data_IF_096067151742
#
_entry.id   IF_096067151742
#
_cell.length_a   1.000
_cell.length_b   1.000
_cell.length_c   1.000
_cell.angle_alpha   90.00
_cell.angle_beta   90.00
_cell.angle_gamma   90.00
#
_symmetry.space_group_name_H-M   'P 1'
#
loop_
_entity.id
_entity.type
_entity.pdbx_description
1 polymer ?
#
# COMPACT_ATOMS: atom_id res chain seq x y z
N UNK A 1 -0.01 -8.56 4.52
CA UNK A 1 -1.13 -7.91 4.29
C UNK A 1 -0.96 -7.79 2.91
N UNK A 2 -2.15 -7.19 2.14
CA UNK A 2 -2.11 -6.26 0.60
C UNK A 2 -3.49 -5.59 0.77
N UNK A 3 -3.42 -4.07 0.23
CA UNK A 3 -4.14 -3.18 0.78
C UNK A 3 -4.25 -2.20 -0.30
N UNK A 4 -5.43 -2.02 -0.70
CA UNK A 4 -5.53 -0.72 -1.88
C UNK A 4 -6.15 0.18 -1.52
N UNK A 5 -6.00 1.25 -1.60
CA UNK A 5 -5.95 2.86 -1.38
C UNK A 5 -6.50 3.66 -2.03
N UNK A 6 -6.46 4.85 -1.64
CA UNK A 6 -6.38 6.20 -2.63
C UNK A 6 -7.64 6.08 -3.33
N UNK A 7 -7.83 6.91 -4.22
CA UNK A 7 -9.04 7.22 -5.23
C UNK A 7 -9.71 5.14 -5.79
N UNK A 8 -8.74 4.70 -6.06
CA UNK A 8 -9.49 3.64 -6.35
C UNK A 8 -9.97 2.72 -5.19
N UNK A 9 -9.80 2.94 -4.05
CA UNK A 9 -10.45 2.53 -2.84
C UNK A 9 -12.01 3.22 -2.61
N UNK A 10 -12.00 4.52 -2.95
CA UNK A 10 -13.25 4.92 -2.68
C UNK A 10 -13.90 5.35 -4.05
N UNK A 11 -14.00 4.04 -5.44
CA UNK A 11 -14.97 4.06 -6.08
C UNK A 11 -14.84 5.71 -7.43
N UNK A 12 -14.08 6.53 -6.96
CA UNK A 12 -14.12 7.64 -8.08
C UNK A 12 -12.87 7.61 -8.69
N UNK A 13 -12.75 6.33 -9.29
CA UNK A 13 -11.48 6.09 -10.20
C UNK A 13 -11.76 6.05 -11.51
N UNK A 14 -10.70 6.85 -12.61
CA UNK A 14 -10.76 6.56 -14.06
C UNK A 14 -10.48 4.70 -14.18
N UNK A 15 -10.54 4.38 -15.78
CA UNK A 15 -9.77 3.49 -15.79
C UNK A 15 -7.93 3.35 -16.20
N UNK A 16 -8.31 4.36 -16.15
CA UNK A 16 -6.54 4.72 -16.04
C UNK A 16 -5.83 5.23 -14.95
N UNK A 17 -6.18 5.41 -13.90
CA UNK A 17 -5.81 5.30 -12.66
C UNK A 17 -5.14 5.09 -12.48
N UNK A 18 -3.66 5.35 -11.76
CA UNK A 18 -2.68 4.45 -10.85
C UNK A 18 -3.70 3.72 -9.90
N UNK A 19 -2.84 2.30 -9.42
CA UNK A 19 -3.11 1.73 -8.09
C UNK A 19 -2.39 2.17 -7.31
N UNK A 20 -2.98 2.38 -6.44
CA UNK A 20 -2.13 2.62 -5.00
C UNK A 20 -1.98 1.42 -3.77
N UNK A 21 -1.33 0.67 -3.65
CA UNK A 21 -1.07 -0.10 -3.13
C UNK A 21 -0.27 -0.34 -1.86
N UNK A 22 -0.67 -0.44 -0.93
CA UNK A 22 -0.11 -0.94 0.93
C UNK A 22 0.04 -2.63 0.63
N UNK A 23 1.28 -2.99 0.88
CA UNK A 23 1.81 -4.33 1.10
C UNK A 23 2.43 -4.01 2.58
N UNK A 24 1.84 -5.30 3.59
CA UNK A 24 2.74 -5.26 4.96
C UNK A 24 3.28 -6.35 5.06
N UNK A 25 4.80 -6.58 5.08
CA UNK A 25 5.68 -7.60 5.34
C UNK A 25 6.76 -7.45 5.77
N UNK A 26 7.26 -8.42 6.59
CA UNK A 26 8.91 -8.26 7.25
C UNK A 26 9.60 -7.52 6.04
N UNK A 27 10.72 -6.89 6.53
CA UNK A 27 11.79 -6.38 5.66
C UNK A 27 12.84 -5.84 6.86
N UNK A 28 14.18 -6.32 6.65
CA UNK A 28 15.24 -4.94 7.05
C UNK A 28 15.77 -4.71 6.45
N UNK A 29 15.12 -4.23 4.46
CA UNK A 29 15.64 -3.20 4.58
C UNK A 29 15.02 -1.54 4.96
N UNK A 30 15.69 -0.52 4.38
CA UNK A 30 15.46 0.55 4.77
C UNK A 30 14.20 1.25 4.03
N UNK A 31 12.90 1.71 4.36
CA UNK A 31 12.09 1.91 3.77
C UNK A 31 11.09 2.29 2.34
N UNK A 32 12.69 2.95 2.45
CA UNK A 32 12.62 3.38 1.10
C UNK A 32 13.14 2.58 -0.42
N UNK A 33 13.87 1.35 0.43
CA UNK A 33 14.61 0.65 -0.79
C UNK A 33 13.29 -0.97 -0.78
N UNK A 34 12.50 -0.64 0.45
CA UNK A 34 11.99 -1.56 -0.07
C UNK A 34 10.48 -1.98 -1.16
N UNK A 35 9.85 -0.56 -1.41
CA UNK A 35 9.21 -0.99 -2.82
C UNK A 35 10.12 -1.71 -4.10
N UNK A 36 10.98 -1.06 -4.30
CA UNK A 36 12.06 -1.53 -5.27
C UNK A 36 12.17 -2.63 -5.77
N UNK A 37 12.35 -3.86 -5.05
CA UNK A 37 11.86 -5.05 -5.62
C UNK A 37 10.36 -5.90 -6.74
N UNK A 38 9.28 -4.95 -5.70
CA UNK A 38 8.45 -5.55 -6.10
C UNK A 38 7.57 -4.82 -7.65
N UNK A 39 7.91 -3.39 -7.44
CA UNK A 39 7.93 -2.38 -8.51
C UNK A 39 8.74 -2.92 -9.80
N UNK A 40 9.86 -3.77 -9.57
CA UNK A 40 10.69 -4.56 -10.84
C UNK A 40 9.64 -6.14 -10.90
N UNK A 41 9.27 -6.13 -9.97
CA UNK A 41 8.39 -8.06 -10.64
C UNK A 41 6.82 -7.22 -11.04
N UNK A 42 6.47 -5.84 -11.05
CA UNK A 42 5.38 -5.40 -11.82
C UNK A 42 5.08 -4.91 -13.07
N UNK A 43 6.55 -4.83 -13.80
CA UNK A 43 7.19 -3.64 -14.44
C UNK A 43 6.53 -4.75 -16.05
N UNK A 44 5.73 -3.58 -16.59
CA UNK A 44 4.93 -3.89 -17.78
C UNK A 44 3.60 -3.97 -17.40
N UNK A 45 2.81 -3.85 -16.46
CA UNK A 45 1.76 -4.51 -15.99
C UNK A 45 0.98 -2.74 -15.63
N UNK A 46 -0.13 -2.79 -16.68
CA UNK A 46 -1.60 -1.79 -16.64
C UNK A 46 -2.20 -1.73 -15.63
N UNK A 47 -2.49 -0.82 -14.91
CA UNK A 47 -2.01 0.60 -14.83
C UNK A 47 -1.13 0.70 -14.12
N UNK A 48 -0.50 2.09 -13.92
CA UNK A 48 0.50 2.48 -13.37
C UNK A 48 0.13 2.31 -11.63
N UNK A 49 1.27 2.09 -10.94
CA UNK A 49 1.18 1.52 -9.24
C UNK A 49 2.40 2.65 -8.72
N UNK A 50 1.62 2.78 -7.76
CA UNK A 50 2.04 3.52 -6.54
C UNK A 50 2.43 2.48 -4.98
N UNK A 51 3.40 2.17 -5.38
CA UNK A 51 4.22 0.80 -4.05
C UNK A 51 4.24 0.79 -2.74
N UNK A 52 3.72 1.38 -1.67
CA UNK A 52 3.76 1.66 -0.57
C UNK A 52 4.35 0.18 0.06
N UNK A 53 5.73 0.09 1.43
CA UNK A 53 5.58 -1.08 1.86
C UNK A 53 6.32 -0.74 3.23
N UNK A 54 5.47 -1.53 4.19
CA UNK A 54 5.49 -0.76 5.75
C UNK A 54 6.06 -2.21 6.31
N UNK A 55 6.23 -2.38 7.58
CA UNK A 55 6.58 -3.59 8.33
C UNK A 55 5.23 -3.76 9.26
N UNK A 56 5.10 -5.35 9.22
CA UNK A 56 3.54 -5.10 10.56
C UNK A 56 4.41 -4.10 11.62
N UNK A 57 5.29 -4.28 12.50
CA UNK A 57 5.77 -3.47 13.28
C UNK A 57 5.62 -1.99 13.42
N UNK A 58 5.81 -1.55 12.26
CA UNK A 58 5.45 -0.15 12.32
C UNK A 58 4.15 0.17 11.48
N UNK A 59 3.30 -0.77 11.07
CA UNK A 59 1.86 -0.56 11.38
C UNK A 59 1.21 -0.43 12.98
N UNK A 60 1.74 -1.31 13.58
CA UNK A 60 1.21 -1.78 14.54
C UNK A 60 1.79 0.08 15.73
N UNK A 61 2.33 1.02 15.45
CA UNK A 61 2.85 1.66 15.75
C UNK A 61 1.91 2.99 15.49
N UNK A 62 1.69 2.87 14.29
CA UNK A 62 1.04 3.72 13.59
C UNK A 62 -0.81 3.45 13.62
N UNK A 63 -1.33 2.44 13.69
CA UNK A 63 -2.67 2.21 13.35
C UNK A 63 -3.26 2.87 14.24
N UNK A 64 -3.22 3.40 15.34
CA UNK A 64 -3.91 4.34 16.70
C UNK A 64 -3.64 5.66 16.39
N UNK A 65 -2.66 6.14 15.68
CA UNK A 65 -2.53 7.37 15.52
C UNK A 65 -2.99 8.44 14.85
N UNK A 66 -3.95 9.14 15.50
CA UNK A 66 -5.38 9.97 14.05
C UNK A 66 -4.63 10.31 13.30
N UNK A 67 -5.16 10.67 11.81
CA UNK A 67 -4.41 11.38 11.03
C UNK A 67 -3.26 10.57 10.10
N UNK A 68 -2.88 9.91 10.80
CA UNK A 68 -1.71 8.55 10.13
C UNK A 68 -2.08 8.33 8.84
N UNK A 69 -1.10 8.67 8.03
CA UNK A 69 -1.09 7.59 6.38
C UNK A 69 -1.72 6.13 6.86
N UNK A 70 -1.23 5.44 7.62
CA UNK A 70 -1.38 4.11 8.11
C UNK A 70 -3.22 3.86 8.60
N UNK A 71 -3.44 5.12 9.60
CA UNK A 71 -4.89 4.62 10.09
C UNK A 71 -5.95 5.00 9.09
N UNK A 72 -5.46 6.00 8.01
CA UNK A 72 -6.19 6.32 7.08
C UNK A 72 -6.21 5.01 5.75
N UNK A 73 -5.52 4.26 5.79
CA UNK A 73 -5.40 3.36 4.89
C UNK A 73 -6.23 2.13 5.63
N UNK A 74 -5.98 1.68 6.83
CA UNK A 74 -6.48 0.75 7.38
C UNK A 74 -8.58 0.68 7.49
N UNK A 75 -8.69 2.15 7.61
CA UNK A 75 -10.02 2.68 7.84
C UNK A 75 -10.39 2.57 6.47
N UNK A 76 -10.03 3.49 5.77
CA UNK A 76 -10.71 3.75 4.01
C UNK A 76 -10.19 2.17 3.18
N UNK A 77 -9.05 2.10 3.45
CA UNK A 77 -8.44 1.19 2.25
C UNK A 77 -9.22 0.10 1.77
N UNK A 78 -8.82 -1.00 0.89
CA UNK A 78 -9.86 -2.55 0.73
C UNK A 78 -8.72 -3.02 1.13
N UNK A 79 -9.14 -4.45 1.65
CA UNK A 79 -8.13 -5.33 1.71
C UNK A 79 -8.13 -5.79 0.38
N UNK A 80 -6.90 -6.33 -0.26
CA UNK A 80 -7.15 -7.48 -1.24
C UNK A 80 -6.52 -8.92 -0.73
N UNK A 81 -6.00 -8.76 -0.11
CA UNK A 81 -5.33 -10.45 0.94
C UNK A 81 -4.52 -9.84 1.88
N UNK A 82 -5.33 -11.01 2.80
CA UNK A 82 -4.84 -11.30 4.20
C UNK A 82 -5.08 -12.47 4.60
N UNK A 83 -3.35 -12.86 5.31
CA UNK A 83 -2.90 -14.39 5.48
C UNK A 83 -1.81 -13.84 6.52
#
# INVERSE_FOLDING_TARGET
MIALFGSRARGNSRPDSDLDILIVMDSDLPRWKRPAPIRRALTGLFPAKDIVVYTPKEVEEWKAVPNAFITSILCEGRILYEG
#
